data_IF_577705848155
#
_entry.id   IF_577705848155
#
_cell.length_a   1.000
_cell.length_b   1.000
_cell.length_c   1.000
_cell.angle_alpha   90.00
_cell.angle_beta   90.00
_cell.angle_gamma   90.00
#
_symmetry.space_group_name_H-M   'P 1'
#
loop_
_entity.id
_entity.type
_entity.pdbx_description
1 polymer ?
#
# COMPACT_ATOMS: atom_id res chain seq x y z
N UNK A 1 -54.07 3.66 12.52
CA UNK A 1 -53.75 5.02 12.96
C UNK A 1 -52.77 5.58 11.52
N UNK A 2 -53.44 6.50 11.07
CA UNK A 2 -52.83 7.36 9.95
C UNK A 2 -52.00 8.54 10.51
N UNK A 3 -50.78 8.58 9.51
CA UNK A 3 -50.01 9.66 10.05
C UNK A 3 -49.70 9.84 8.07
N UNK A 4 -50.54 10.78 7.88
CA UNK A 4 -50.01 11.49 6.72
C UNK A 4 -49.15 13.05 6.56
N UNK A 5 -49.04 13.65 5.46
CA UNK A 5 -48.11 14.77 5.24
C UNK A 5 -46.75 14.99 5.36
N UNK A 6 -45.60 15.92 4.44
CA UNK A 6 -46.01 16.45 3.44
C UNK A 6 -44.27 17.10 2.69
N UNK A 7 -44.01 17.26 1.85
CA UNK A 7 -43.36 18.83 1.14
C UNK A 7 -41.54 18.77 1.79
N UNK A 8 -40.79 18.72 1.18
CA UNK A 8 -40.45 19.96 -0.41
C UNK A 8 -39.23 19.78 -1.01
N UNK A 9 -39.35 20.49 -2.03
CA UNK A 9 -38.34 20.45 -3.21
C UNK A 9 -37.33 21.82 -2.64
N UNK A 10 -36.28 22.14 -2.55
CA UNK A 10 -35.55 23.23 -3.39
C UNK A 10 -34.37 22.85 -4.18
N UNK A 11 -34.31 23.36 -5.36
CA UNK A 11 -33.25 23.29 -6.84
C UNK A 11 -32.65 24.92 -6.05
N UNK A 12 -30.87 24.50 -5.96
CA UNK A 12 -30.21 25.95 -6.43
C UNK A 12 -28.92 25.68 -7.48
N UNK A 13 -28.52 26.50 -8.35
CA UNK A 13 -27.45 26.12 -8.97
C UNK A 13 -26.78 27.35 -8.74
N UNK A 14 -25.68 27.08 -9.47
CA UNK A 14 -24.06 28.47 -10.17
C UNK A 14 -22.91 27.46 -9.26
N UNK A 15 -22.31 27.60 -10.35
CA UNK A 15 -21.79 28.22 -11.78
C UNK A 15 -20.46 28.99 -11.15
N UNK A 16 -19.54 28.87 -11.11
CA UNK A 16 -18.44 29.56 -11.14
C UNK A 16 -16.87 29.23 -12.21
N UNK A 17 -16.59 30.27 -12.56
CA UNK A 17 -15.58 30.34 -14.27
C UNK A 17 -14.39 30.71 -14.17
N UNK A 18 -13.38 30.28 -14.94
CA UNK A 18 -12.02 30.55 -14.62
C UNK A 18 -11.20 31.75 -14.46
N UNK A 19 -9.96 32.37 -13.88
CA UNK A 19 -9.19 32.99 -14.58
C UNK A 19 -7.55 32.75 -14.05
N UNK A 20 -6.94 32.52 -15.08
CA UNK A 20 -4.91 32.43 -15.20
C UNK A 20 -4.63 33.81 -14.60
N UNK A 21 -3.47 33.51 -14.32
CA UNK A 21 -2.43 34.50 -13.93
C UNK A 21 -0.93 34.34 -14.36
N UNK A 22 -0.71 34.72 -15.33
CA UNK A 22 0.87 34.89 -16.05
C UNK A 22 1.13 36.08 -16.46
N UNK A 23 2.68 36.10 -16.41
CA UNK A 23 3.36 37.24 -16.60
C UNK A 23 3.08 38.35 -16.13
N UNK A 24 4.51 38.98 -15.19
CA UNK A 24 5.14 40.44 -16.18
C UNK A 24 6.56 40.08 -15.96
N UNK A 25 7.44 40.83 -16.80
CA UNK A 25 8.89 40.59 -17.14
C UNK A 25 9.48 42.13 -16.45
N UNK A 26 10.03 42.23 -16.23
CA UNK A 26 10.98 43.56 -16.03
C UNK A 26 12.50 42.92 -16.14
N UNK A 27 12.88 43.87 -17.05
CA UNK A 27 14.32 43.92 -17.85
C UNK A 27 14.84 45.03 -17.45
N UNK A 28 16.40 45.68 -17.01
CA UNK A 28 17.04 46.26 -17.35
C UNK A 28 18.51 46.40 -16.62
N UNK A 29 19.74 47.08 -17.26
CA UNK A 29 20.76 46.55 -16.51
C UNK A 29 21.93 47.83 -15.74
N UNK A 30 23.40 47.57 -15.63
CA UNK A 30 24.23 48.47 -15.36
C UNK A 30 25.57 47.53 -15.84
N UNK A 31 26.05 48.24 -16.36
CA UNK A 31 27.48 47.54 -17.44
C UNK A 31 28.79 48.25 -15.87
N UNK A 32 30.17 47.57 -15.76
CA UNK A 32 30.95 48.28 -15.03
C UNK A 32 32.31 47.32 -15.41
N UNK A 33 33.52 48.14 -15.31
CA UNK A 33 34.06 47.67 -16.77
C UNK A 33 35.81 46.93 -15.44
N UNK A 34 36.27 46.03 -16.01
CA UNK A 34 38.16 45.81 -15.89
C UNK A 34 38.83 45.96 -14.98
N UNK A 35 39.14 44.70 -14.90
CA UNK A 35 41.09 44.59 -14.92
C UNK A 35 41.62 43.26 -14.28
N UNK A 36 42.93 43.01 -14.95
CA UNK A 36 43.74 41.61 -14.43
C UNK A 36 44.91 41.45 -13.98
N UNK A 37 46.07 40.69 -14.02
CA UNK A 37 45.99 39.27 -13.32
C UNK A 37 46.71 39.10 -11.92
N UNK A 38 46.56 37.61 -12.32
CA UNK A 38 47.88 36.60 -11.84
C UNK A 38 48.17 36.80 -9.54
N UNK A 39 48.13 34.89 -9.83
CA UNK A 39 48.99 34.25 -9.08
C UNK A 39 48.51 32.91 -8.49
N UNK A 40 48.76 31.85 -9.14
CA UNK A 40 48.83 30.82 -8.19
C UNK A 40 50.15 30.74 -7.36
N UNK A 41 49.77 29.49 -6.18
CA UNK A 41 50.50 28.39 -6.36
C UNK A 41 49.18 27.55 -5.81
N UNK A 42 49.72 25.62 -5.88
CA UNK A 42 49.53 24.71 -4.99
C UNK A 42 49.34 24.27 -3.71
N UNK A 43 48.78 23.47 -3.49
CA UNK A 43 49.15 22.49 -2.64
C UNK A 43 47.73 21.81 -2.13
N UNK A 44 47.44 20.33 -1.89
CA UNK A 44 46.80 19.36 -1.61
C UNK A 44 46.14 19.35 -0.62
N UNK A 45 44.43 19.29 -0.46
CA UNK A 45 43.69 18.52 0.53
C UNK A 45 43.03 17.93 0.07
N UNK A 46 42.50 16.19 0.17
CA UNK A 46 41.94 15.15 0.08
C UNK A 46 41.20 14.79 1.40
N UNK A 47 40.92 14.27 1.95
CA UNK A 47 39.71 13.50 1.58
C UNK A 47 38.20 14.16 2.38
N UNK A 48 36.99 14.72 2.14
CA UNK A 48 35.81 13.79 3.03
C UNK A 48 34.71 13.41 2.06
N UNK A 49 34.91 12.38 1.76
CA UNK A 49 32.73 11.84 1.13
C UNK A 49 32.23 11.32 2.44
N UNK A 50 31.32 12.14 2.26
CA UNK A 50 30.25 12.23 3.12
C UNK A 50 29.44 10.47 2.80
N UNK A 51 29.82 9.86 4.05
CA UNK A 51 29.15 8.52 3.75
C UNK A 51 27.73 8.72 3.71
N UNK A 52 26.93 8.96 2.42
CA UNK A 52 25.73 8.26 2.99
C UNK A 52 25.12 7.10 3.43
N UNK A 53 24.16 6.98 5.07
CA UNK A 53 24.44 5.67 5.28
C UNK A 53 23.18 4.70 3.98
N UNK A 54 23.88 3.92 3.75
CA UNK A 54 23.32 2.68 2.32
C UNK A 54 22.15 1.70 3.63
N UNK A 55 21.12 1.99 2.19
CA UNK A 55 20.12 1.72 2.84
C UNK A 55 20.94 -0.30 3.59
N UNK A 56 20.42 -0.43 4.35
CA UNK A 56 20.52 -2.16 4.98
C UNK A 56 19.74 -2.77 4.10
N UNK A 57 21.21 -3.46 3.95
CA UNK A 57 20.45 -4.88 3.19
C UNK A 57 19.39 -5.30 3.79
N UNK A 58 18.47 -5.55 2.70
CA UNK A 58 17.71 -6.30 2.74
C UNK A 58 18.01 -7.51 2.71
N UNK A 59 18.01 -8.71 3.92
CA UNK A 59 18.10 -10.04 3.91
C UNK A 59 17.80 -10.58 2.60
N UNK A 60 18.37 -10.81 1.37
CA UNK A 60 18.51 -12.18 0.36
C UNK A 60 17.38 -13.24 0.94
N UNK A 61 16.63 -13.43 1.11
CA UNK A 61 16.23 -14.39 1.76
C UNK A 61 17.04 -15.59 0.81
N UNK A 62 16.97 -16.02 1.32
CA UNK A 62 17.36 -18.07 0.72
C UNK A 62 15.57 -18.62 0.41
N UNK A 63 15.86 -18.88 -0.70
CA UNK A 63 13.94 -19.10 -1.29
C UNK A 63 13.60 -20.06 -0.70
N UNK A 64 12.38 -19.36 -0.36
CA UNK A 64 11.51 -20.19 0.74
C UNK A 64 10.53 -21.04 -0.47
N UNK A 65 10.17 -21.76 -0.44
CA UNK A 65 9.29 -22.14 -1.08
C UNK A 65 7.83 -21.44 -1.27
N UNK A 66 7.58 -21.21 -2.43
CA UNK A 66 6.50 -20.60 -2.22
C UNK A 66 4.98 -21.47 -1.84
N UNK A 67 5.17 -22.56 -1.46
CA UNK A 67 4.51 -23.53 -0.74
C UNK A 67 4.66 -23.44 0.46
N UNK A 68 5.99 -23.01 1.41
CA UNK A 68 5.82 -22.78 2.72
C UNK A 68 4.90 -21.12 3.10
N UNK A 69 5.19 -20.21 2.13
CA UNK A 69 4.77 -19.01 2.37
C UNK A 69 2.84 -19.38 2.18
N UNK A 70 2.12 -20.00 1.46
CA UNK A 70 0.87 -19.87 0.84
C UNK A 70 0.51 -21.54 2.33
N UNK A 71 1.34 -22.13 2.44
CA UNK A 71 1.10 -23.22 3.44
C UNK A 71 1.12 -22.27 5.55
N UNK A 72 0.81 -21.50 5.25
CA UNK A 72 0.97 -20.44 6.78
C UNK A 72 2.32 -20.68 7.50
N UNK A 73 3.04 -21.37 7.05
CA UNK A 73 4.75 -21.71 8.11
C UNK A 73 5.64 -20.61 7.93
N UNK A 74 5.43 -19.75 6.87
CA UNK A 74 5.94 -18.27 6.97
C UNK A 74 5.00 -16.84 7.75
N UNK A 75 5.61 -15.71 8.19
CA UNK A 75 5.11 -14.51 8.42
C UNK A 75 5.95 -14.11 6.97
N UNK A 76 5.26 -12.89 6.64
CA UNK A 76 5.11 -12.12 4.88
C UNK A 76 4.66 -10.82 5.57
N UNK A 77 5.82 -9.88 4.46
CA UNK A 77 5.03 -8.42 4.40
C UNK A 77 3.95 -8.43 3.25
N UNK A 78 2.94 -7.79 2.87
CA UNK A 78 2.32 -7.92 1.53
C UNK A 78 2.89 -6.68 1.05
N UNK A 79 3.41 -6.46 -0.46
CA UNK A 79 4.01 -5.46 -0.92
C UNK A 79 3.01 -5.44 -2.45
N UNK A 80 2.12 -4.35 -2.48
CA UNK A 80 1.82 -3.99 -3.80
C UNK A 80 3.04 -3.54 -4.95
N UNK A 81 2.47 -4.51 -6.06
CA UNK A 81 3.84 -4.32 -6.96
C UNK A 81 3.58 -3.22 -8.02
N UNK A 82 2.76 -2.68 -7.30
CA UNK A 82 2.55 -0.73 -8.53
C UNK A 82 2.80 0.42 -7.14
N UNK A 83 3.17 -0.22 -5.96
CA UNK A 83 3.73 0.62 -5.33
C UNK A 83 5.05 0.15 -4.34
N UNK A 84 5.94 -0.49 -4.73
CA UNK A 84 6.85 -1.09 -3.86
C UNK A 84 7.38 -0.18 -2.49
N UNK A 85 7.63 0.66 -2.33
CA UNK A 85 7.78 1.93 -1.46
C UNK A 85 7.18 1.80 -0.34
N UNK A 86 5.54 1.11 -0.31
CA UNK A 86 4.74 0.80 0.38
C UNK A 86 4.42 -0.38 0.70
N UNK A 87 4.03 -0.96 1.93
CA UNK A 87 3.41 -2.10 2.66
C UNK A 87 2.20 -1.87 3.25
N UNK A 88 1.40 -3.32 2.83
CA UNK A 88 0.01 -3.08 3.54
C UNK A 88 0.04 -3.03 5.16
N UNK A 89 -0.35 -2.31 5.66
CA UNK A 89 -0.55 -2.44 7.70
C UNK A 89 -2.01 -2.17 8.32
N UNK A 90 -2.11 -2.34 9.39
CA UNK A 90 -3.46 -2.15 10.06
C UNK A 90 -3.12 -0.84 10.24
N UNK A 91 -3.53 -0.02 9.80
CA UNK A 91 -3.59 1.65 10.69
C UNK A 91 -4.22 1.32 12.12
N UNK A 92 -4.15 2.78 12.83
CA UNK A 92 -5.01 3.11 14.15
C UNK A 92 -6.33 3.06 14.29
N UNK A 93 -6.87 3.16 13.40
CA UNK A 93 -8.24 3.28 13.01
C UNK A 93 -8.82 1.33 12.63
N UNK A 94 -7.66 0.37 12.83
CA UNK A 94 -8.36 -1.00 12.42
C UNK A 94 -8.64 -0.81 11.06
N UNK A 95 -7.63 -0.06 10.14
CA UNK A 95 -8.03 -0.40 8.64
C UNK A 95 -6.60 -1.09 7.99
N UNK A 96 -6.94 -1.91 6.90
CA UNK A 96 -5.76 -1.87 6.70
C UNK A 96 -5.40 -1.25 5.53
N UNK A 97 -4.52 -0.70 5.28
CA UNK A 97 -3.86 0.46 4.02
C UNK A 97 -1.97 0.39 3.52
N UNK A 98 -1.95 0.48 2.80
CA UNK A 98 -0.66 1.41 2.14
C UNK A 98 -0.02 2.36 3.53
N UNK A 99 1.25 1.77 4.15
CA UNK A 99 2.01 2.40 4.61
C UNK A 99 3.48 2.76 4.00
N UNK A 100 4.26 3.76 4.43
CA UNK A 100 5.06 3.89 3.79
C UNK A 100 6.03 3.86 5.60
N UNK A 101 6.67 2.80 5.45
CA UNK A 101 7.73 2.55 6.54
C UNK A 101 7.73 1.88 8.02
N UNK A 102 8.10 1.14 8.66
CA UNK A 102 7.72 0.38 9.60
C UNK A 102 6.56 0.27 10.40
N UNK A 103 5.59 -0.23 10.42
CA UNK A 103 4.43 -0.20 11.87
C UNK A 103 4.69 -1.26 12.29
N UNK A 104 4.46 -1.97 13.21
CA UNK A 104 3.98 -3.26 14.20
C UNK A 104 3.28 -3.92 13.98
N UNK A 105 2.19 -3.83 12.91
CA UNK A 105 1.09 -4.20 12.23
C UNK A 105 1.61 -4.86 10.36
N UNK A 106 2.70 -5.18 9.87
CA UNK A 106 3.34 -5.13 8.37
C UNK A 106 3.41 -6.30 8.11
N UNK A 107 3.46 -7.49 9.14
CA UNK A 107 3.48 -9.07 8.87
C UNK A 107 2.37 -9.34 9.34
N UNK A 108 2.54 -10.25 7.95
CA UNK A 108 1.11 -11.10 8.38
C UNK A 108 1.78 -12.85 8.06
N UNK A 109 0.12 -13.31 8.32
CA UNK A 109 0.11 -15.38 8.05
C UNK A 109 -0.45 -15.45 7.02
N UNK A 110 -0.22 -16.32 6.02
CA UNK A 110 -1.52 -16.41 4.92
C UNK A 110 -1.91 -18.32 5.28
N UNK A 111 -2.66 -18.13 6.33
CA UNK A 111 -3.26 -19.61 7.04
C UNK A 111 -4.49 -19.77 6.27
N UNK A 112 -4.10 -21.46 5.74
CA UNK A 112 -4.69 -22.42 4.68
C UNK A 112 -6.28 -22.30 5.50
N UNK A 113 -7.30 -22.51 4.91
CA UNK A 113 -8.89 -22.30 5.37
C UNK A 113 -9.43 -23.16 4.57
N UNK A 114 -8.90 -24.54 3.65
CA UNK A 114 -9.31 -24.83 2.60
C UNK A 114 -8.76 -24.57 1.21
N UNK A 115 -9.90 -24.38 0.28
CA UNK A 115 -9.39 -23.79 -0.85
C UNK A 115 -9.28 -22.21 -0.92
N UNK A 116 -9.08 -21.51 0.57
CA UNK A 116 -8.90 -20.19 0.60
C UNK A 116 -7.99 -20.10 1.44
N UNK A 117 -7.46 -18.63 2.32
CA UNK A 117 -6.70 -17.97 2.96
C UNK A 117 -7.25 -17.25 3.42
N UNK A 118 -7.56 -17.03 5.39
CA UNK A 118 -7.27 -16.53 6.10
C UNK A 118 -5.81 -15.70 6.34
N UNK A 119 -6.12 -14.47 6.29
CA UNK A 119 -4.62 -13.63 6.41
C UNK A 119 -4.58 -13.06 7.81
N UNK A 120 -3.88 -13.47 8.66
CA UNK A 120 -4.24 -13.08 9.94
C UNK A 120 -2.52 -12.25 10.37
N UNK A 121 -2.73 -10.76 10.86
CA UNK A 121 -1.99 -10.65 11.78
C UNK A 121 -0.76 -11.25 12.54
N UNK A 122 0.61 -11.01 12.10
CA UNK A 122 1.40 -11.51 12.82
C UNK A 122 1.76 -11.05 14.28
N UNK A 123 0.97 -11.57 15.46
CA UNK A 123 1.42 -10.95 16.54
C UNK A 123 2.33 -11.90 17.80
N UNK A 124 4.04 -11.36 17.75
CA UNK A 124 5.02 -12.43 17.92
C UNK A 124 4.37 -12.64 19.65
N UNK A 125 4.13 -13.94 19.59
CA UNK A 125 4.00 -14.59 21.49
C UNK A 125 2.92 -14.15 21.56
N UNK A 126 2.00 -13.73 21.47
CA UNK A 126 0.45 -13.22 21.61
C UNK A 126 -0.56 -13.24 20.50
N UNK A 127 -1.13 -14.56 20.60
CA UNK A 127 -2.19 -14.95 19.66
C UNK A 127 -3.42 -14.39 20.28
N UNK A 128 -3.86 -13.71 21.45
CA UNK A 128 -4.84 -12.88 21.52
C UNK A 128 -5.17 -11.76 20.79
N UNK A 129 -3.73 -11.29 20.75
CA UNK A 129 -3.54 -10.13 19.44
C UNK A 129 -3.96 -10.31 18.03
N UNK A 130 -3.36 -11.38 17.67
CA UNK A 130 -3.83 -11.52 16.30
C UNK A 130 -5.58 -11.26 15.61
N UNK A 131 -5.12 -10.58 14.78
CA UNK A 131 -6.55 -10.50 13.73
C UNK A 131 -6.42 -10.41 12.86
N UNK A 132 -7.77 -10.99 11.83
CA UNK A 132 -7.70 -11.21 10.44
C UNK A 132 -8.12 -10.36 9.66
N UNK A 133 -7.74 -10.14 8.49
CA UNK A 133 -8.17 -9.39 7.02
C UNK A 133 -9.73 -9.54 7.25
N UNK A 134 -10.51 -8.87 6.82
CA UNK A 134 -11.79 -8.63 6.91
C UNK A 134 -12.36 -7.52 5.76
N UNK A 135 -13.51 -7.89 4.70
CA UNK A 135 -13.90 -7.01 3.51
C UNK A 135 -14.97 -6.25 4.38
N UNK A 136 -15.31 -5.43 5.01
CA UNK A 136 -16.59 -4.40 5.90
C UNK A 136 -17.13 -3.83 4.42
N UNK A 137 -18.77 -4.45 4.66
CA UNK A 137 -19.96 -3.66 3.92
C UNK A 137 -20.56 -2.57 4.20
N UNK A 138 -20.13 -1.52 4.09
CA UNK A 138 -20.43 0.30 4.20
C UNK A 138 -21.99 0.40 3.61
N UNK A 139 -22.73 -0.37 2.92
CA UNK A 139 -23.74 -0.41 2.47
C UNK A 139 -23.54 0.25 1.24
N UNK A 140 -24.08 1.40 0.62
CA UNK A 140 -23.75 1.80 -0.47
C UNK A 140 -22.54 2.47 -0.86
N UNK A 141 -21.56 2.47 0.14
CA UNK A 141 -20.25 3.46 -0.28
C UNK A 141 -19.31 1.86 -0.63
N UNK A 142 -17.88 2.37 -0.90
CA UNK A 142 -16.90 1.12 -1.45
C UNK A 142 -16.62 0.38 -0.35
N UNK A 143 -16.27 -1.04 -0.29
CA UNK A 143 -16.22 -2.18 0.32
C UNK A 143 -14.90 -1.60 1.11
N UNK A 144 -14.49 -1.32 2.61
CA UNK A 144 -13.15 -1.34 2.94
C UNK A 144 -12.65 -2.80 3.29
N UNK A 145 -11.21 -2.81 3.76
CA UNK A 145 -10.53 -3.71 4.25
C UNK A 145 -10.17 -3.22 5.64
N UNK A 146 -10.45 -3.83 6.50
CA UNK A 146 -10.34 -3.74 8.45
C UNK A 146 -9.76 -5.27 9.08
N UNK A 147 -8.99 -4.79 10.08
CA UNK A 147 -8.70 -5.88 10.90
C UNK A 147 -9.64 -6.01 11.88
N UNK A 148 -10.16 -7.61 11.88
CA UNK A 148 -11.11 -7.67 13.20
C UNK A 148 -10.49 -9.35 13.73
N UNK A 149 -11.43 -9.46 14.71
CA UNK A 149 -11.60 -10.90 15.52
C UNK A 149 -11.38 -11.72 14.29
N UNK A 150 -10.48 -12.89 14.11
CA UNK A 150 -10.70 -14.12 13.28
C UNK A 150 -11.86 -14.71 13.61
N UNK A 151 -12.56 -15.19 12.53
CA UNK A 151 -13.68 -16.00 12.14
C UNK A 151 -13.42 -16.86 11.34
N UNK A 152 -13.01 -18.25 11.06
CA UNK A 152 -13.04 -19.15 9.67
C UNK A 152 -14.76 -19.02 8.92
N UNK A 153 -15.91 -18.92 10.04
CA UNK A 153 -16.82 -19.37 9.66
C UNK A 153 -17.31 -17.82 9.07
N UNK A 154 -16.43 -16.75 8.61
CA UNK A 154 -17.23 -15.97 7.85
C UNK A 154 -16.25 -15.34 6.58
N UNK A 155 -17.34 -15.77 5.24
CA UNK A 155 -16.53 -15.62 3.87
C UNK A 155 -15.96 -14.21 3.58
N UNK A 156 -16.31 -13.27 4.65
CA UNK A 156 -15.68 -11.89 4.31
C UNK A 156 -14.33 -11.95 4.43
N UNK A 157 -13.69 -12.70 5.38
CA UNK A 157 -12.14 -13.06 6.36
C UNK A 157 -11.75 -14.12 5.25
N UNK A 158 -11.70 -15.07 4.45
CA UNK A 158 -11.85 -15.86 3.44
C UNK A 158 -11.45 -15.64 1.91
N UNK A 159 -10.19 -15.35 2.00
CA UNK A 159 -9.52 -14.86 0.05
C UNK A 159 -9.13 -16.24 -0.57
N UNK A 160 -9.52 -15.88 -1.47
CA UNK A 160 -8.69 -16.43 -2.79
C UNK A 160 -7.25 -16.24 -3.23
N UNK A 161 -5.95 -16.34 -2.91
CA UNK A 161 -4.65 -15.30 -3.68
C UNK A 161 -4.57 -16.30 -4.94
N UNK A 162 -4.72 -15.83 -5.82
CA UNK A 162 -4.41 -15.96 -7.49
C UNK A 162 -3.64 -15.78 -8.19
N UNK A 163 -2.14 -16.61 -8.23
CA UNK A 163 -1.33 -16.45 -9.18
C UNK A 163 -1.93 -15.57 -10.45
N UNK A 164 -0.93 -14.31 -10.61
CA UNK A 164 -1.00 -13.81 -11.91
C UNK A 164 0.50 -13.93 -12.81
N UNK A 165 0.81 -13.81 -13.72
CA UNK A 165 1.38 -14.07 -14.65
C UNK A 165 1.59 -12.50 -15.06
N UNK A 166 2.37 -11.59 -14.54
CA UNK A 166 3.27 -10.47 -14.52
C UNK A 166 5.00 -10.54 -14.74
N UNK A 167 5.03 -9.97 -15.54
CA UNK A 167 6.80 -9.19 -15.80
C UNK A 167 7.19 -8.71 -14.46
N UNK A 168 7.57 -9.32 -13.48
CA UNK A 168 8.27 -8.40 -12.28
C UNK A 168 9.78 -8.58 -12.88
N UNK A 169 10.48 -7.14 -12.49
CA UNK A 169 11.68 -6.92 -12.82
C UNK A 169 12.48 -8.75 -11.64
N UNK A 170 12.18 -8.78 -10.84
CA UNK A 170 12.46 -9.68 -10.04
C UNK A 170 12.24 -11.47 -9.50
N UNK A 171 11.56 -11.22 -10.72
CA UNK A 171 10.80 -12.82 -11.35
C UNK A 171 10.03 -13.43 -9.89
N UNK A 172 9.52 -12.92 -8.81
CA UNK A 172 8.58 -13.02 -7.52
C UNK A 172 7.27 -13.04 -8.89
N UNK A 173 6.54 -14.15 -7.78
CA UNK A 173 5.18 -14.88 -7.95
C UNK A 173 4.75 -13.27 -7.84
N UNK A 174 3.41 -12.96 -8.54
CA UNK A 174 2.35 -11.77 -8.31
C UNK A 174 0.95 -12.40 -8.19
N UNK A 175 0.21 -12.16 -6.91
CA UNK A 175 -1.07 -12.45 -6.65
C UNK A 175 -1.89 -11.75 -7.06
N UNK A 176 -2.91 -11.60 -7.17
CA UNK A 176 -4.58 -10.50 -6.67
C UNK A 176 -5.17 -11.49 -5.74
N UNK A 177 -5.62 -11.01 -4.85
CA UNK A 177 -6.20 -11.13 -3.58
C UNK A 177 -7.57 -10.96 -3.98
N UNK A 178 -8.47 -11.82 -3.74
CA UNK A 178 -9.87 -12.06 -3.94
C UNK A 178 -11.02 -12.06 -2.71
N UNK A 179 -12.07 -11.78 -2.43
CA UNK A 179 -12.63 -11.77 -1.31
C UNK A 179 -14.17 -12.12 -2.32
N UNK A 180 -15.29 -12.95 -2.13
CA UNK A 180 -16.73 -13.05 -2.63
C UNK A 180 -17.15 -11.74 -4.10
N UNK A 181 -16.26 -11.91 -4.97
CA UNK A 181 -16.62 -11.09 -5.94
C UNK A 181 -16.05 -10.11 -6.37
N UNK A 182 -15.28 -9.47 -5.40
CA UNK A 182 -14.20 -8.16 -5.49
C UNK A 182 -12.39 -8.07 -5.24
N UNK A 183 -12.04 -8.01 -5.78
CA UNK A 183 -10.09 -7.55 -5.28
C UNK A 183 -9.65 -6.48 -4.68
N UNK A 184 -8.66 -6.89 -4.20
CA UNK A 184 -8.03 -5.87 -3.22
C UNK A 184 -7.39 -5.14 -4.05
N UNK A 185 -8.40 -3.70 -3.79
CA UNK A 185 -7.09 -3.03 -5.11
C UNK A 185 -6.92 -1.76 -4.12
N UNK A 186 -6.34 -0.73 -4.34
CA UNK A 186 -5.11 0.09 -3.88
C UNK A 186 -6.13 1.65 -4.98
N UNK A 187 -6.71 2.13 -3.97
CA UNK A 187 -7.43 3.71 -4.70
C UNK A 187 -6.67 4.79 -4.48
N UNK A 188 -6.89 5.79 -5.37
CA UNK A 188 -6.32 7.38 -4.94
C UNK A 188 -7.10 7.72 -4.08
N UNK A 189 -6.65 8.33 -2.90
CA UNK A 189 -7.72 8.79 -1.65
C UNK A 189 -8.84 8.15 -1.27
N UNK A 190 -8.94 6.87 -1.51
CA UNK A 190 -9.63 5.96 -0.98
C UNK A 190 -9.08 4.85 0.28
N UNK A 191 -7.65 4.93 -0.49
CA UNK A 191 -6.79 3.33 0.06
C UNK A 191 -6.85 1.88 0.24
N UNK A 192 -6.98 1.07 0.30
CA UNK A 192 -7.37 -0.19 -0.17
C UNK A 192 -9.01 -0.15 0.13
N UNK A 193 -9.47 -0.59 -0.55
CA UNK A 193 -10.35 -0.99 -0.43
C UNK A 193 -10.98 -2.96 -1.49
N UNK A 194 -12.38 -3.57 -1.62
CA UNK A 194 -12.67 -4.66 -1.99
C UNK A 194 -13.39 -3.83 -3.44
N UNK A 195 -13.07 -3.80 -4.89
CA UNK A 195 -13.50 -3.42 -5.39
C UNK A 195 -13.92 -4.61 -6.26
N UNK A 196 -15.18 -5.15 -6.73
CA UNK A 196 -16.02 -5.23 -7.83
C UNK A 196 -15.30 -4.70 -9.35
N UNK A 197 -14.63 -5.64 -9.85
CA UNK A 197 -14.40 -4.97 -11.33
C UNK A 197 -14.90 -4.98 -12.22
N UNK A 198 -15.64 -5.78 -12.96
CA UNK A 198 -16.60 -6.13 -14.29
C UNK A 198 -15.44 -6.09 -15.16
N UNK A 199 -15.88 -5.14 -16.17
CA UNK A 199 -14.88 -4.78 -17.31
C UNK A 199 -13.80 -3.94 -16.59
N UNK A 200 -13.69 -3.71 -15.72
CA UNK A 200 -12.74 -2.94 -15.31
C UNK A 200 -11.45 -3.90 -15.43
N UNK A 201 -9.90 -3.65 -15.26
CA UNK A 201 -9.06 -3.94 -14.90
C UNK A 201 -8.09 -4.13 -13.77
N UNK A 202 -7.50 -5.06 -13.52
CA UNK A 202 -7.06 -5.24 -12.14
C UNK A 202 -6.19 -4.04 -11.88
N UNK A 203 -5.50 -3.48 -11.10
CA UNK A 203 -5.09 -2.42 -11.14
C UNK A 203 -3.62 -2.16 -9.98
N UNK A 204 -3.80 -3.57 -8.71
CA UNK A 204 -3.07 -3.53 -7.90
C UNK A 204 -3.23 -5.21 -8.00
N UNK A 205 -1.64 -5.40 -8.00
CA UNK A 205 -1.20 -7.04 -7.13
C UNK A 205 -0.37 -6.55 -6.07
N UNK A 206 0.15 -8.01 -5.77
CA UNK A 206 1.01 -8.32 -4.67
C UNK A 206 1.83 -9.12 -4.60
N UNK A 207 2.95 -8.77 -4.43
CA UNK A 207 4.04 -9.79 -3.94
C UNK A 207 4.15 -10.05 -2.50
N UNK A 208 4.54 -11.19 -1.95
CA UNK A 208 4.48 -11.79 -0.34
C UNK A 208 6.12 -11.44 0.03
N UNK A 209 6.84 -10.84 0.81
CA UNK A 209 8.20 -10.63 0.92
C UNK A 209 7.95 -11.45 2.08
N UNK A 210 9.20 -12.67 2.45
CA UNK A 210 9.33 -13.19 3.41
C UNK A 210 10.05 -12.75 4.43
N UNK A 211 9.41 -13.21 5.97
CA UNK A 211 10.26 -12.28 6.80
C UNK A 211 10.60 -13.44 7.82
N UNK A 212 10.83 -14.93 6.83
CA UNK A 212 11.17 -16.18 7.97
C UNK A 212 10.01 -16.82 8.78
N UNK A 213 10.43 -18.12 9.84
CA UNK A 213 9.21 -18.84 9.87
C UNK A 213 7.93 -18.18 10.97
N UNK A 214 6.64 -18.46 10.93
CA UNK A 214 5.63 -17.57 11.86
C UNK A 214 5.48 -18.39 13.07
N UNK A 215 6.53 -19.53 13.29
CA UNK A 215 6.54 -20.06 14.71
C UNK A 215 7.88 -20.13 14.93
N UNK A 216 8.30 -19.62 16.29
CA UNK A 216 9.55 -19.92 17.04
C UNK A 216 10.21 -21.19 17.12
#
# INVERSE_FOLDING_TARGET
MRYVRLTALALLAAGLVLSQQACDTADEPSAGASGPPSSAPATSASPSSASSPSPSASPSAGGSDEDDILGGDRKVTIVPVQSQESVLAVNDDGRLNPTDGPSDSTLFVLEPAGDKYMIETYAAGDDSRTRCMGVHKNGSAPLTVEAAPCDRGRDGQLFSIVEREEDTDAGDPTYAIFNQGAFLQIVPGRGLIAEELGDSRLRTTYTFADNGPASD
#
